data_IF_583402713143
#
_entry.id   IF_583402713143
#
_cell.length_a   1.000
_cell.length_b   1.000
_cell.length_c   1.000
_cell.angle_alpha   90.00
_cell.angle_beta   90.00
_cell.angle_gamma   90.00
#
_symmetry.space_group_name_H-M   'P 1'
#
loop_
_entity.id
_entity.type
_entity.pdbx_description
1 polymer ?
#
# COMPACT_ATOMS: atom_id res chain seq x y z
N UNK A 1 12.46 -1.07 -10.57
CA UNK A 1 11.62 -0.89 -11.37
C UNK A 1 11.48 0.42 -11.79
N UNK A 2 11.43 0.90 -13.14
CA UNK A 2 11.01 1.79 -13.72
C UNK A 2 9.84 1.89 -14.74
N UNK A 3 9.16 2.64 -14.13
CA UNK A 3 7.31 3.36 -15.03
C UNK A 3 7.71 4.01 -15.11
N UNK A 4 6.81 4.37 -17.16
CA UNK A 4 6.78 5.83 -17.39
C UNK A 4 5.24 6.87 -17.07
N UNK A 5 5.29 7.79 -16.63
CA UNK A 5 4.03 8.12 -16.08
C UNK A 5 4.12 9.73 -16.03
N UNK A 6 3.01 10.20 -16.27
CA UNK A 6 2.68 11.75 -16.69
C UNK A 6 3.21 12.76 -15.43
N UNK A 7 3.82 13.34 -15.27
CA UNK A 7 4.64 14.33 -14.22
C UNK A 7 4.01 15.64 -14.72
N UNK A 8 2.95 16.54 -14.11
CA UNK A 8 2.07 17.29 -14.46
C UNK A 8 1.71 17.13 -16.14
N UNK A 9 2.15 18.37 -17.12
CA UNK A 9 2.37 18.33 -18.28
C UNK A 9 3.15 17.28 -18.83
N UNK A 10 4.16 17.15 -17.99
CA UNK A 10 5.32 16.48 -18.84
C UNK A 10 5.93 14.78 -18.82
N UNK A 11 6.28 14.02 -19.57
CA UNK A 11 6.63 12.69 -19.27
C UNK A 11 8.12 12.55 -18.20
N UNK A 12 7.72 11.50 -17.59
CA UNK A 12 8.40 11.46 -16.34
C UNK A 12 8.53 10.23 -15.90
N UNK A 13 9.79 9.40 -15.17
CA UNK A 13 9.72 8.00 -15.14
C UNK A 13 9.99 8.27 -13.24
N UNK A 14 9.03 7.44 -12.95
CA UNK A 14 9.26 6.93 -11.75
C UNK A 14 9.96 5.44 -11.75
N UNK A 15 11.23 5.90 -10.61
CA UNK A 15 12.59 5.03 -10.44
C UNK A 15 12.33 4.27 -9.15
N UNK A 16 11.25 2.98 -8.95
CA UNK A 16 11.15 2.50 -7.40
C UNK A 16 12.93 1.42 -7.41
N UNK A 17 14.10 2.27 -6.58
CA UNK A 17 15.01 1.42 -5.75
C UNK A 17 15.01 0.58 -4.62
N UNK A 18 14.72 -0.47 -4.87
CA UNK A 18 14.74 -1.46 -3.66
C UNK A 18 15.77 -1.88 -2.96
N UNK A 19 16.44 -0.50 -2.58
CA UNK A 19 18.49 -0.54 -2.03
C UNK A 19 18.45 -0.96 -0.96
N UNK A 20 18.40 -2.11 -0.75
CA UNK A 20 18.71 -2.82 0.78
C UNK A 20 20.27 -3.64 0.61
N UNK A 21 20.86 -3.91 -0.66
CA UNK A 21 21.80 -4.15 -0.75
C UNK A 21 23.27 -3.60 -1.65
N UNK A 22 24.37 -3.28 -1.12
CA UNK A 22 25.32 -2.53 -1.91
C UNK A 22 25.87 -3.37 -3.63
N UNK A 23 25.22 -4.34 -3.77
CA UNK A 23 25.54 -5.35 -4.33
C UNK A 23 24.58 -5.98 -5.71
N UNK A 24 24.93 -5.60 -6.96
CA UNK A 24 24.07 -6.51 -7.97
C UNK A 24 23.84 -8.06 -7.55
N UNK A 25 22.47 -8.18 -7.40
CA UNK A 25 22.03 -9.64 -7.03
C UNK A 25 21.12 -10.11 -8.31
N UNK A 26 21.64 -11.22 -9.39
CA UNK A 26 20.82 -11.26 -10.52
C UNK A 26 19.41 -11.48 -10.04
N UNK A 27 18.66 -12.52 -8.69
CA UNK A 27 17.36 -12.66 -8.50
C UNK A 27 16.66 -11.84 -7.35
N UNK A 28 17.58 -10.27 -7.47
CA UNK A 28 16.44 -9.56 -6.76
C UNK A 28 15.38 -9.03 -7.40
N UNK A 29 15.14 -9.61 -8.16
CA UNK A 29 13.48 -9.13 -9.11
C UNK A 29 12.79 -9.92 -8.44
N UNK A 30 12.98 -11.85 -8.72
CA UNK A 30 12.29 -12.74 -7.48
C UNK A 30 12.30 -12.12 -6.26
N UNK A 31 12.81 -11.86 -5.26
CA UNK A 31 12.95 -11.53 -4.11
C UNK A 31 12.09 -10.42 -3.97
N UNK A 32 12.14 -9.49 -4.62
CA UNK A 32 11.17 -8.30 -4.82
C UNK A 32 9.46 -8.92 -4.86
N UNK A 33 9.37 -9.92 -6.21
CA UNK A 33 8.46 -10.40 -6.42
C UNK A 33 7.69 -11.20 -5.33
N UNK A 34 8.43 -11.79 -4.62
CA UNK A 34 8.32 -12.37 -3.13
C UNK A 34 7.67 -11.79 -2.25
N UNK A 35 8.53 -10.68 -2.13
CA UNK A 35 7.81 -9.81 -1.03
C UNK A 35 6.74 -9.06 -1.04
N UNK A 36 6.34 -8.73 -2.54
CA UNK A 36 5.53 -8.10 -3.30
C UNK A 36 4.23 -9.26 -2.95
N UNK A 37 4.23 -10.32 -3.11
CA UNK A 37 3.24 -11.71 -2.77
C UNK A 37 2.73 -11.57 -1.55
N UNK A 38 3.91 -11.47 -1.01
CA UNK A 38 4.19 -12.02 0.79
C UNK A 38 3.35 -10.61 1.73
N UNK A 39 3.22 -9.45 0.62
CA UNK A 39 2.40 -8.53 1.28
C UNK A 39 1.41 -8.27 0.86
N UNK A 40 0.51 -9.27 -0.07
CA UNK A 40 -0.42 -8.68 -0.76
C UNK A 40 -1.14 -10.11 -0.29
N UNK A 41 -0.79 -11.63 0.07
CA UNK A 41 -1.12 -12.64 0.80
C UNK A 41 -1.99 -12.06 2.13
N UNK A 42 -1.01 -11.12 3.13
CA UNK A 42 -1.12 -10.61 4.73
C UNK A 42 -2.78 -9.49 3.90
N UNK A 43 -2.10 -9.02 3.36
CA UNK A 43 -3.35 -8.15 2.89
C UNK A 43 -4.92 -8.54 2.79
N UNK A 44 -4.82 -9.81 1.29
CA UNK A 44 -6.05 -10.81 0.90
C UNK A 44 -6.28 -11.37 2.69
N UNK A 45 -5.68 -11.69 3.64
CA UNK A 45 -6.08 -12.33 4.44
C UNK A 45 -6.84 -11.67 5.66
N UNK A 46 -6.50 -10.08 5.63
CA UNK A 46 -7.14 -9.09 6.60
C UNK A 46 -8.53 -8.66 6.13
N UNK A 47 -8.60 -8.97 4.50
CA UNK A 47 -9.75 -8.19 3.94
C UNK A 47 -10.90 -9.28 3.43
N UNK A 48 -10.33 -10.84 3.56
CA UNK A 48 -11.22 -12.11 2.76
C UNK A 48 -12.30 -11.88 3.18
N UNK A 49 -13.12 -11.36 4.57
CA UNK A 49 -13.74 -11.71 4.48
C UNK A 49 -14.93 -10.08 4.47
N UNK A 50 -14.56 -8.87 4.18
CA UNK A 50 -14.88 -8.01 4.00
C UNK A 50 -14.91 -7.50 2.30
N UNK A 51 -13.96 -7.10 1.09
CA UNK A 51 -13.85 -7.32 0.10
C UNK A 51 -12.67 -7.69 -0.41
N UNK A 52 -12.77 -9.00 -0.79
CA UNK A 52 -10.72 -9.29 -1.26
C UNK A 52 -10.51 -8.60 -2.54
N UNK A 53 -11.43 -7.44 -2.98
CA UNK A 53 -10.74 -6.63 -3.90
C UNK A 53 -9.98 -5.58 -3.46
N UNK A 54 -10.08 -5.43 -2.04
CA UNK A 54 -9.91 -3.98 -1.73
C UNK A 54 -7.96 -4.29 -0.83
N UNK A 55 -7.65 -5.74 -1.45
CA UNK A 55 -6.35 -6.44 -0.76
C UNK A 55 -5.11 -5.49 -1.38
N UNK A 56 -5.50 -5.04 -2.75
CA UNK A 56 -3.97 -4.19 -3.42
C UNK A 56 -4.06 -2.74 -2.66
N UNK A 57 -4.87 -2.70 -2.22
CA UNK A 57 -4.69 -0.53 -1.43
C UNK A 57 -4.34 -1.26 0.11
N UNK A 58 -4.55 -2.03 0.65
CA UNK A 58 -4.07 -2.59 2.19
C UNK A 58 -2.83 -2.90 1.98
N UNK A 59 -2.75 -3.87 0.72
CA UNK A 59 -1.08 -4.12 0.70
C UNK A 59 -0.14 -2.96 0.51
N UNK A 60 -0.44 -1.79 -0.39
CA UNK A 60 0.06 -0.61 -0.49
C UNK A 60 0.62 0.14 0.52
N UNK A 61 -0.62 0.22 1.51
CA UNK A 61 -0.55 0.95 2.81
C UNK A 61 0.48 0.41 3.87
N UNK A 62 0.84 -1.11 3.70
CA UNK A 62 1.65 -1.95 4.69
C UNK A 62 3.10 -1.92 4.08
N UNK A 63 3.24 -2.07 2.29
CA UNK A 63 4.12 -1.94 2.21
C UNK A 63 5.08 -0.41 2.00
N UNK A 64 4.27 0.11 1.94
CA UNK A 64 4.70 1.78 2.60
C UNK A 64 4.90 2.11 3.60
N UNK A 65 4.41 1.10 4.50
CA UNK A 65 4.09 1.85 5.94
C UNK A 65 3.58 3.12 6.41
N UNK A 66 2.20 3.64 5.89
CA UNK A 66 1.37 4.59 5.32
C UNK A 66 0.15 4.18 6.01
N UNK A 67 -0.73 5.35 6.04
CA UNK A 67 -2.18 5.15 7.10
C UNK A 67 -2.57 5.17 5.68
N UNK A 68 -3.40 4.05 5.47
CA UNK A 68 -4.69 3.76 4.45
C UNK A 68 -5.89 4.66 4.78
N UNK A 69 -6.18 5.76 3.83
CA UNK A 69 -7.34 6.41 3.91
C UNK A 69 -8.21 5.91 2.76
N UNK A 70 -9.70 5.97 3.69
CA UNK A 70 -10.65 5.12 2.91
C UNK A 70 -11.92 5.92 3.00
N UNK A 71 -13.17 6.62 1.83
CA UNK A 71 -14.48 6.56 2.38
C UNK A 71 -15.44 5.43 2.76
N UNK A 72 -15.03 4.88 2.44
CA UNK A 72 -15.76 2.88 2.40
C UNK A 72 -15.84 2.87 3.68
N UNK A 73 -17.10 3.04 4.02
CA UNK A 73 -17.48 2.54 6.20
C UNK A 73 -17.22 0.77 6.01
N UNK A 74 -18.01 -0.22 5.08
CA UNK A 74 -17.79 -1.59 5.32
C UNK A 74 -15.54 -2.17 5.35
N UNK A 75 -15.36 -1.13 4.43
CA UNK A 75 -13.93 -1.70 4.86
C UNK A 75 -13.23 -0.87 6.35
N UNK A 76 -13.74 0.00 6.41
CA UNK A 76 -13.23 0.90 7.67
C UNK A 76 -13.50 0.26 9.09
N UNK A 77 -14.97 -0.14 9.37
CA UNK A 77 -15.77 -0.97 10.38
C UNK A 77 -14.45 -2.30 10.25
N UNK A 78 -14.47 -2.90 9.30
CA UNK A 78 -13.94 -4.61 9.54
C UNK A 78 -12.53 -4.61 9.74
N UNK A 79 -12.14 -3.26 8.90
CA UNK A 79 -10.30 -3.68 9.57
C UNK A 79 -10.34 -3.05 11.11
N UNK A 80 -11.05 -2.21 11.36
CA UNK A 80 -10.99 -1.60 12.77
C UNK A 80 -11.76 -2.43 13.76
N UNK A 81 -12.50 -3.23 13.24
CA UNK A 81 -12.93 -4.95 14.26
C UNK A 81 -11.99 -5.46 14.38
N UNK A 82 -10.86 -5.92 13.48
CA UNK A 82 -9.70 -6.74 13.21
C UNK A 82 -8.68 -6.21 13.71
N UNK A 83 -8.88 -4.83 14.46
CA UNK A 83 -7.74 -4.39 15.28
C UNK A 83 -6.67 -3.58 14.59
N UNK A 84 -6.79 -3.28 13.29
CA UNK A 84 -6.13 -2.26 12.23
C UNK A 84 -5.92 -0.84 12.73
N UNK A 85 -5.24 -0.24 12.97
CA UNK A 85 -4.77 1.20 13.58
C UNK A 85 -4.41 2.11 12.58
N UNK A 86 -3.56 1.31 11.20
CA UNK A 86 -3.18 2.61 10.33
C UNK A 86 -3.99 2.67 9.24
N UNK A 87 -5.64 2.98 9.42
CA UNK A 87 -6.79 2.73 8.53
C UNK A 87 -7.20 4.93 9.26
N UNK A 88 -7.55 5.55 8.34
CA UNK A 88 -8.63 7.00 8.80
C UNK A 88 -9.84 7.26 7.55
N UNK A 89 -10.50 8.03 8.59
CA UNK A 89 -11.70 8.69 7.81
C UNK A 89 -10.97 9.79 7.44
N UNK A 90 -12.12 10.51 6.11
CA UNK A 90 -11.43 12.13 5.79
C UNK A 90 -12.16 13.30 6.81
N UNK A 91 -12.86 13.01 8.24
CA UNK A 91 -12.50 13.29 9.50
C UNK A 91 -11.36 13.50 10.57
N UNK A 92 -10.90 12.25 10.08
CA UNK A 92 -9.57 12.40 10.80
C UNK A 92 -8.37 12.46 10.54
N UNK A 93 -8.18 12.78 9.09
CA UNK A 93 -7.34 13.49 8.18
C UNK A 93 -7.88 15.22 8.44
N UNK A 94 -8.97 15.22 8.37
CA UNK A 94 -8.77 16.55 8.35
C UNK A 94 -8.97 17.18 9.76
N UNK A 95 -9.11 16.69 10.78
CA UNK A 95 -8.69 16.94 12.17
C UNK A 95 -7.16 16.74 12.38
N UNK A 96 -6.51 16.04 11.88
CA UNK A 96 -4.95 15.75 11.31
C UNK A 96 -4.25 17.11 11.01
N UNK A 97 -4.75 17.74 9.54
CA UNK A 97 -4.26 18.69 9.27
C UNK A 97 -4.69 20.27 10.13
N UNK A 98 -5.23 20.31 11.05
CA UNK A 98 -5.86 21.08 11.04
C UNK A 98 -6.59 22.26 10.37
N UNK A 99 -7.27 21.59 9.30
CA UNK A 99 -8.00 22.15 8.29
C UNK A 99 -9.85 22.05 8.83
#
# INVERSE_FOLDING_TARGET
MLYKVTLGEEPGYIYFLFEHKSWPDALIHLQLLEYMINIKTQAINLVADIDPKDAVFLASAIALNATLWSGDKKLIEGLNAKGVKYIARTTELIEKLGI
#
